data_IF_535459370794
#
_entry.id   IF_535459370794
#
_cell.length_a   1.000
_cell.length_b   1.000
_cell.length_c   1.000
_cell.angle_alpha   90.00
_cell.angle_beta   90.00
_cell.angle_gamma   90.00
#
_symmetry.space_group_name_H-M   'P 1'
#
loop_
_entity.id
_entity.type
_entity.pdbx_description
1 polymer ?
#
# COMPACT_ATOMS: atom_id res chain seq x y z
N UNK A 1 3.28 -35.98 -18.80
CA UNK A 1 3.83 -34.77 -19.42
C UNK A 1 2.77 -33.29 -19.54
N UNK A 2 1.49 -34.06 -19.60
CA UNK A 2 0.53 -32.75 -19.42
C UNK A 2 0.17 -32.23 -18.12
N UNK A 3 0.95 -33.24 -16.87
CA UNK A 3 0.73 -32.44 -15.40
C UNK A 3 1.56 -31.89 -15.40
N UNK A 4 3.02 -31.94 -16.20
CA UNK A 4 4.28 -30.86 -15.65
C UNK A 4 3.60 -29.42 -16.36
N UNK A 5 3.13 -29.88 -17.48
CA UNK A 5 2.61 -28.35 -17.83
C UNK A 5 1.41 -27.60 -17.62
N UNK A 6 0.71 -28.29 -17.29
CA UNK A 6 -0.76 -27.86 -16.42
C UNK A 6 0.04 -27.07 -15.09
N UNK A 7 0.84 -27.75 -13.83
CA UNK A 7 1.45 -26.86 -13.43
C UNK A 7 2.11 -25.39 -13.56
N UNK A 8 2.79 -25.49 -14.87
CA UNK A 8 3.29 -24.45 -15.07
C UNK A 8 2.35 -23.19 -15.99
N UNK A 9 1.48 -23.73 -15.77
CA UNK A 9 0.39 -22.88 -16.46
C UNK A 9 -0.13 -21.80 -15.12
N UNK A 10 -0.85 -22.97 -14.30
CA UNK A 10 -1.30 -22.41 -12.56
C UNK A 10 -0.11 -21.25 -12.22
N UNK A 11 1.56 -21.77 -12.38
CA UNK A 11 2.48 -20.70 -11.87
C UNK A 11 2.46 -19.64 -12.48
N UNK A 12 2.23 -19.40 -13.94
CA UNK A 12 2.09 -18.10 -14.22
C UNK A 12 0.35 -17.37 -14.27
N UNK A 13 -0.20 -17.77 -13.51
CA UNK A 13 -1.56 -16.96 -13.43
C UNK A 13 -0.69 -16.49 -11.96
N UNK A 14 -0.39 -16.93 -11.24
CA UNK A 14 0.05 -16.85 -9.79
C UNK A 14 1.10 -15.04 -9.68
N UNK A 15 1.79 -15.00 -10.88
CA UNK A 15 2.34 -14.29 -10.82
C UNK A 15 1.63 -12.32 -11.38
N UNK A 16 0.93 -12.35 -10.97
CA UNK A 16 -0.19 -11.01 -10.78
C UNK A 16 -0.52 -10.44 -9.26
N UNK A 17 -0.18 -11.62 -8.17
CA UNK A 17 -1.20 -10.98 -6.96
C UNK A 17 -0.44 -9.94 -6.34
N UNK A 18 0.56 -9.03 -6.04
CA UNK A 18 1.20 -8.10 -5.41
C UNK A 18 1.19 -6.68 -6.38
N UNK A 19 0.49 -6.20 -7.28
CA UNK A 19 0.64 -4.74 -7.35
C UNK A 19 -0.43 -4.00 -6.49
N UNK A 20 0.28 -4.22 -5.10
CA UNK A 20 -1.01 -3.70 -4.28
C UNK A 20 0.08 -1.96 -4.10
N UNK A 21 -0.75 -1.41 -3.62
CA UNK A 21 0.40 0.00 -4.45
C UNK A 21 1.38 0.09 -2.99
N UNK A 22 2.89 0.70 -3.41
CA UNK A 22 3.71 0.25 -2.22
C UNK A 22 3.36 1.60 -0.99
N UNK A 23 2.57 1.01 -0.01
CA UNK A 23 2.61 1.63 1.47
C UNK A 23 3.62 2.09 1.91
N UNK A 24 4.31 3.02 2.32
CA UNK A 24 5.87 2.87 3.42
C UNK A 24 5.14 4.42 4.66
N UNK A 25 5.19 3.61 5.64
CA UNK A 25 4.98 4.18 7.07
C UNK A 25 6.38 4.44 7.45
N UNK A 26 6.27 6.04 8.03
CA UNK A 26 7.43 5.94 8.84
C UNK A 26 7.38 6.81 9.79
N UNK A 27 8.07 6.89 11.71
CA UNK A 27 7.44 7.58 12.24
C UNK A 27 8.25 8.55 12.73
N UNK A 28 7.25 10.09 12.60
CA UNK A 28 8.12 11.51 12.09
C UNK A 28 8.49 11.73 13.79
N UNK A 29 7.31 12.11 14.57
CA UNK A 29 7.58 12.38 16.47
C UNK A 29 6.74 12.18 17.29
N UNK A 30 6.92 12.09 18.09
CA UNK A 30 5.51 11.67 19.05
C UNK A 30 4.78 10.89 18.72
N UNK A 31 3.72 11.18 18.75
CA UNK A 31 2.59 10.12 18.08
C UNK A 31 2.36 10.73 16.52
N UNK A 32 3.16 11.11 15.93
CA UNK A 32 3.15 11.52 14.25
C UNK A 32 3.71 10.81 13.45
N UNK A 33 2.91 10.49 12.22
CA UNK A 33 3.80 9.45 11.36
C UNK A 33 3.29 9.75 10.04
N UNK A 34 4.43 9.66 9.24
CA UNK A 34 4.48 9.98 7.44
C UNK A 34 4.04 8.72 6.83
N UNK A 35 2.96 8.84 5.91
CA UNK A 35 2.94 7.49 5.25
C UNK A 35 2.97 8.01 3.87
N UNK A 36 3.15 7.34 2.76
CA UNK A 36 3.92 7.45 1.42
C UNK A 36 2.98 6.70 0.50
N UNK A 37 2.36 6.92 -0.18
CA UNK A 37 1.89 6.78 -1.13
C UNK A 37 1.71 6.64 -2.79
N UNK A 38 1.91 5.36 -3.56
CA UNK A 38 2.30 5.46 -5.11
C UNK A 38 1.32 5.77 -5.54
N UNK A 39 0.88 6.44 -7.21
CA UNK A 39 0.38 6.91 -8.32
C UNK A 39 1.66 5.95 -9.22
N UNK A 40 0.82 5.40 -10.49
CA UNK A 40 1.89 5.28 -11.94
C UNK A 40 1.20 6.36 -12.66
N UNK A 41 2.15 7.16 -13.04
CA UNK A 41 1.81 8.22 -14.23
C UNK A 41 2.53 8.40 -14.87
N UNK A 42 1.97 7.57 -16.59
CA UNK A 42 3.18 7.53 -17.74
C UNK A 42 3.90 6.84 -17.14
N UNK A 43 3.75 5.61 -16.38
CA UNK A 43 4.64 4.71 -16.30
C UNK A 43 5.95 4.86 -15.35
N UNK A 44 5.84 6.11 -14.58
CA UNK A 44 6.49 6.33 -13.24
C UNK A 44 5.81 6.46 -12.32
N UNK A 45 6.42 5.94 -11.40
CA UNK A 45 5.82 5.83 -9.91
C UNK A 45 5.97 6.78 -9.47
N UNK A 46 4.69 7.82 -8.89
CA UNK A 46 4.89 8.90 -8.11
C UNK A 46 4.14 9.32 -6.48
N UNK A 47 5.28 9.18 -5.60
CA UNK A 47 4.94 9.34 -4.36
C UNK A 47 4.10 10.32 -4.08
N UNK A 48 3.29 10.24 -2.84
CA UNK A 48 2.42 11.59 -2.25
C UNK A 48 2.71 10.91 -0.96
N UNK A 49 3.30 12.24 -0.06
CA UNK A 49 3.71 12.21 1.10
C UNK A 49 2.45 13.15 2.20
N UNK A 50 1.94 11.99 2.84
CA UNK A 50 0.84 12.53 3.57
C UNK A 50 1.39 12.07 5.39
N UNK A 51 0.02 12.22 6.28
CA UNK A 51 0.59 12.33 7.83
C UNK A 51 -0.62 11.80 8.60
N UNK A 52 -0.71 10.71 9.56
CA UNK A 52 -1.49 10.94 10.71
C UNK A 52 -1.10 10.89 11.88
N UNK A 53 -1.76 11.28 12.64
CA UNK A 53 -1.20 11.36 13.96
C UNK A 53 -2.41 10.50 15.13
N UNK A 54 -1.73 9.37 16.18
CA UNK A 54 -2.30 8.78 16.97
C UNK A 54 -2.87 9.24 18.28
N UNK A 55 -4.43 9.65 18.61
CA UNK A 55 -4.88 10.22 20.03
C UNK A 55 -5.13 9.14 20.92
N UNK A 56 -5.46 9.51 21.77
CA UNK A 56 -6.19 8.32 22.88
C UNK A 56 -7.85 8.31 22.16
N UNK A 57 -8.54 9.10 21.68
CA UNK A 57 -9.73 8.84 21.28
C UNK A 57 -9.86 7.97 19.38
N UNK A 58 -9.05 8.15 19.24
CA UNK A 58 -8.49 7.62 17.84
C UNK A 58 -7.35 7.92 16.84
N UNK A 59 -7.75 7.93 15.42
CA UNK A 59 -6.69 8.78 14.36
C UNK A 59 -7.16 9.77 13.59
N UNK A 60 -6.27 10.87 13.44
CA UNK A 60 -6.57 11.70 12.78
C UNK A 60 -5.90 11.51 11.35
N UNK A 61 -6.60 11.63 10.37
CA UNK A 61 -5.99 11.81 8.72
C UNK A 61 -5.67 13.07 8.60
N UNK A 62 -4.52 13.38 7.90
CA UNK A 62 -3.95 14.35 7.46
C UNK A 62 -3.62 14.02 5.79
N UNK A 63 -4.49 14.28 5.05
CA UNK A 63 -4.59 13.69 3.71
C UNK A 63 -5.24 12.51 3.50
N UNK A 64 -5.51 11.94 1.95
CA UNK A 64 -5.61 10.57 1.83
C UNK A 64 -4.63 10.13 0.66
N UNK A 65 -4.83 8.69 0.48
CA UNK A 65 -3.79 8.21 -0.52
C UNK A 65 -4.39 8.21 -2.00
N UNK A 66 -3.80 8.39 -2.77
CA UNK A 66 -4.00 8.66 -4.44
C UNK A 66 -4.46 7.53 -4.83
N UNK A 67 -5.45 6.59 -4.62
CA UNK A 67 -6.22 5.34 -4.79
C UNK A 67 -6.57 4.58 -3.53
N UNK A 68 -7.99 4.22 -3.63
CA UNK A 68 -8.70 3.68 -2.94
C UNK A 68 -8.06 2.52 -2.10
N UNK A 69 -7.54 1.56 -3.20
CA UNK A 69 -7.32 0.57 -2.85
C UNK A 69 -5.90 0.52 -2.20
N UNK A 70 -5.26 1.91 -1.63
CA UNK A 70 -4.17 2.13 -0.75
C UNK A 70 -4.44 2.32 0.56
N UNK A 71 -6.12 2.61 0.59
CA UNK A 71 -6.85 3.01 1.85
C UNK A 71 -6.31 1.79 2.70
N UNK A 72 -7.32 0.70 2.63
CA UNK A 72 -7.37 -0.19 3.49
C UNK A 72 -6.25 -1.08 4.15
N UNK A 73 -5.21 -0.86 3.08
CA UNK A 73 -3.96 -1.14 3.81
C UNK A 73 -3.13 -0.25 4.74
N UNK A 74 -3.37 0.96 4.77
CA UNK A 74 -3.04 1.92 5.56
C UNK A 74 -4.27 1.95 6.56
N UNK A 75 -5.27 1.44 6.85
CA UNK A 75 -5.86 1.29 7.73
C UNK A 75 -5.66 0.16 8.90
N UNK A 76 -5.40 -1.14 7.81
CA UNK A 76 -4.55 -2.59 8.54
C UNK A 76 -3.15 -1.73 9.46
N UNK A 77 -2.80 -1.20 8.80
CA UNK A 77 -1.20 -0.85 9.60
C UNK A 77 -1.40 0.46 10.62
N UNK A 78 -2.38 0.44 10.99
CA UNK A 78 -2.45 1.59 12.03
C UNK A 78 -3.00 0.87 13.36
N UNK A 79 -2.30 0.85 14.39
CA UNK A 79 -2.41 -0.02 15.63
C UNK A 79 -2.19 1.26 16.96
#
# INVERSE_FOLDING_TARGET
MYKSLFIFFICLFLQNATAQGKLEISHLTGDFYIYTTYVDYEGTPYPANSMYAVTPEGVVMIDTPWDTLQVKPLLDSIK
#
